data_IF_541612441112
#
_entry.id   IF_541612441112
#
_cell.length_a   1.000
_cell.length_b   1.000
_cell.length_c   1.000
_cell.angle_alpha   90.00
_cell.angle_beta   90.00
_cell.angle_gamma   90.00
#
_symmetry.space_group_name_H-M   'P 1'
#
loop_
_entity.id
_entity.type
_entity.pdbx_description
1 polymer ?
#
# COMPACT_ATOMS: atom_id res chain seq x y z
N UNK A 1 -29.96 19.51 -22.54
CA UNK A 1 -30.40 18.95 -21.16
C UNK A 1 -30.55 17.64 -20.67
N UNK A 2 -29.92 16.45 -20.86
CA UNK A 2 -30.40 15.07 -20.87
C UNK A 2 -30.64 14.70 -19.44
N UNK A 3 -31.14 13.65 -18.85
CA UNK A 3 -30.61 12.84 -17.65
C UNK A 3 -29.83 11.53 -18.06
N UNK A 4 -28.35 11.75 -18.02
CA UNK A 4 -27.89 9.72 -18.45
C UNK A 4 -27.74 9.10 -17.32
N UNK A 5 -27.83 7.80 -17.24
CA UNK A 5 -27.01 6.97 -16.67
C UNK A 5 -25.82 6.39 -16.38
N UNK A 6 -24.96 7.09 -15.57
CA UNK A 6 -23.07 6.20 -15.31
C UNK A 6 -23.34 5.16 -14.98
N UNK A 7 -23.12 4.05 -15.39
CA UNK A 7 -22.88 2.62 -14.69
C UNK A 7 -21.12 2.17 -14.76
N UNK A 8 -20.94 1.63 -13.85
CA UNK A 8 -19.55 1.50 -13.27
C UNK A 8 -19.48 -0.27 -12.99
N UNK A 9 -18.80 -1.13 -13.49
CA UNK A 9 -19.32 -2.57 -13.21
C UNK A 9 -17.21 -2.85 -13.67
N UNK A 10 -17.38 -3.93 -12.93
CA UNK A 10 -15.93 -5.04 -12.25
C UNK A 10 -16.23 -6.53 -11.84
N UNK A 11 -15.57 -7.06 -12.20
CA UNK A 11 -14.95 -7.99 -11.64
C UNK A 11 -13.91 -8.28 -10.05
N UNK A 12 -14.51 -8.53 -9.20
CA UNK A 12 -13.40 -9.00 -8.07
C UNK A 12 -12.69 -10.15 -8.24
N UNK A 13 -11.64 -10.30 -7.66
CA UNK A 13 -10.61 -11.54 -7.20
C UNK A 13 -11.12 -12.99 -7.52
N UNK A 14 -12.50 -13.21 -7.08
CA UNK A 14 -13.05 -14.11 -7.16
C UNK A 14 -13.99 -14.55 -8.46
N UNK A 15 -13.90 -13.77 -9.00
CA UNK A 15 -14.81 -13.45 -10.70
C UNK A 15 -16.52 -13.18 -10.19
N UNK A 16 -16.78 -12.22 -8.82
CA UNK A 16 -17.58 -12.17 -8.60
C UNK A 16 -18.15 -10.70 -9.28
N UNK A 17 -19.37 -10.01 -10.02
CA UNK A 17 -19.67 -8.83 -10.47
C UNK A 17 -19.83 -8.18 -9.18
N UNK A 18 -19.52 -6.80 -9.25
CA UNK A 18 -19.66 -5.64 -8.66
C UNK A 18 -20.22 -4.65 -9.49
N UNK A 19 -21.32 -3.69 -8.84
CA UNK A 19 -21.84 -2.55 -9.85
C UNK A 19 -22.14 -1.65 -8.81
N UNK A 20 -21.90 0.14 -9.54
CA UNK A 20 -22.49 1.08 -8.87
C UNK A 20 -22.99 1.92 -10.67
N UNK A 21 -24.20 2.60 -9.89
CA UNK A 21 -24.94 3.53 -10.91
C UNK A 21 -25.24 5.19 -10.00
N UNK A 22 -25.74 6.22 -11.18
CA UNK A 22 -25.93 7.57 -10.93
C UNK A 22 -26.07 8.46 -11.90
N UNK A 23 -27.52 8.78 -11.75
CA UNK A 23 -28.57 9.41 -12.75
C UNK A 23 -27.29 11.34 -13.05
N UNK A 24 -27.31 11.40 -13.77
CA UNK A 24 -26.82 13.01 -13.76
C UNK A 24 -27.54 13.73 -15.02
N UNK A 25 -27.37 15.09 -14.59
CA UNK A 25 -28.11 16.00 -15.67
C UNK A 25 -27.08 16.35 -16.53
N UNK A 26 -27.03 16.58 -18.25
CA UNK A 26 -26.15 16.92 -19.16
C UNK A 26 -26.04 18.04 -18.77
N UNK A 27 -24.93 19.26 -18.87
CA UNK A 27 -25.15 20.70 -19.56
C UNK A 27 -26.08 20.19 -21.18
N UNK A 28 -26.12 22.12 -20.95
CA UNK A 28 -26.28 22.50 -22.47
C UNK A 28 -25.56 22.07 -23.84
N UNK A 29 -24.24 21.24 -23.51
CA UNK A 29 -23.19 20.83 -24.36
C UNK A 29 -23.12 19.09 -24.62
N UNK A 30 -24.02 18.95 -23.92
CA UNK A 30 -24.44 17.36 -23.90
C UNK A 30 -23.38 16.28 -22.74
N UNK A 31 -22.61 17.44 -21.79
CA UNK A 31 -21.60 17.03 -21.00
C UNK A 31 -21.70 17.09 -19.70
N UNK A 32 -21.59 15.84 -18.74
CA UNK A 32 -21.44 16.10 -17.26
C UNK A 32 -20.00 15.71 -17.01
N UNK A 33 -19.51 16.72 -15.65
CA UNK A 33 -18.35 16.66 -15.52
C UNK A 33 -18.82 15.84 -13.65
N UNK A 34 -18.28 14.66 -13.52
CA UNK A 34 -18.33 13.62 -12.32
C UNK A 34 -17.41 14.56 -11.18
N UNK A 35 -16.40 15.15 -11.75
CA UNK A 35 -15.88 15.35 -10.70
C UNK A 35 -16.20 17.05 -9.72
N UNK A 36 -17.27 17.12 -10.89
CA UNK A 36 -18.10 18.69 -9.82
C UNK A 36 -19.21 18.91 -10.14
N UNK A 37 -19.44 17.67 -10.24
CA UNK A 37 -21.12 17.96 -10.15
C UNK A 37 -21.66 16.60 -9.17
N UNK A 38 -22.46 16.92 -8.31
CA UNK A 38 -23.44 15.83 -7.61
C UNK A 38 -24.48 14.78 -8.97
N UNK A 39 -24.14 13.83 -8.46
CA UNK A 39 -25.36 12.90 -9.17
C UNK A 39 -27.43 13.68 -8.28
N UNK A 40 -27.79 13.33 -9.46
CA UNK A 40 -29.12 13.99 -9.18
C UNK A 40 -30.02 12.27 -7.89
N UNK A 41 -29.24 11.15 -8.49
CA UNK A 41 -29.45 9.82 -7.39
C UNK A 41 -28.65 8.44 -7.56
N UNK A 42 -28.28 7.88 -7.58
CA UNK A 42 -27.70 6.77 -7.64
C UNK A 42 -26.95 6.16 -5.78
N UNK A 43 -26.16 5.46 -6.62
CA UNK A 43 -25.24 4.56 -5.19
C UNK A 43 -24.67 5.38 -4.28
N UNK A 44 -24.55 6.62 -4.57
CA UNK A 44 -23.51 7.67 -3.63
C UNK A 44 -24.61 9.05 -3.93
N UNK A 45 -23.71 9.91 -2.69
CA UNK A 45 -23.81 11.34 -2.71
C UNK A 45 -22.89 12.69 -3.15
N UNK A 46 -23.08 13.80 -3.13
CA UNK A 46 -22.06 14.77 -3.38
C UNK A 46 -21.83 14.76 -4.35
N UNK A 47 -20.36 15.87 -4.26
CA UNK A 47 -19.64 15.41 -5.69
C UNK A 47 -18.34 15.22 -5.27
N UNK A 48 -17.91 13.64 -5.87
CA UNK A 48 -17.06 12.93 -5.58
C UNK A 48 -16.60 11.99 -7.14
N UNK A 49 -15.19 12.35 -7.85
CA UNK A 49 -14.70 11.64 -8.75
C UNK A 49 -14.55 10.34 -8.29
N UNK A 50 -14.95 9.74 -7.18
CA UNK A 50 -14.10 8.56 -7.40
C UNK A 50 -15.90 7.72 -6.87
N UNK A 51 -16.94 8.50 -7.01
CA UNK A 51 -18.20 8.24 -6.00
C UNK A 51 -18.69 6.86 -6.73
N UNK A 52 -18.25 6.39 -7.94
CA UNK A 52 -18.82 5.14 -8.39
C UNK A 52 -18.32 4.25 -8.41
N UNK A 53 -17.06 4.54 -8.10
CA UNK A 53 -15.88 3.43 -7.79
C UNK A 53 -15.82 3.30 -6.24
N UNK A 54 -16.24 3.79 -5.37
CA UNK A 54 -16.30 3.09 -4.35
C UNK A 54 -17.56 2.65 -3.42
N UNK A 55 -18.75 3.30 -3.88
CA UNK A 55 -19.66 2.47 -4.09
C UNK A 55 -20.94 1.60 -4.90
N UNK A 56 -19.61 0.68 -5.01
CA UNK A 56 -19.92 -0.40 -5.90
C UNK A 56 -20.45 -1.97 -4.97
N UNK A 57 -21.04 -2.27 -5.42
CA UNK A 57 -21.85 -3.49 -4.15
C UNK A 57 -22.09 -4.64 -5.03
N UNK A 58 -21.85 -5.76 -4.63
CA UNK A 58 -22.08 -7.14 -5.00
C UNK A 58 -23.19 -6.85 -6.44
N UNK A 59 -23.41 -7.80 -7.55
CA UNK A 59 -24.72 -7.96 -8.44
C UNK A 59 -25.59 -9.21 -7.48
N UNK A 60 -24.59 -9.74 -6.71
CA UNK A 60 -25.09 -11.38 -6.23
C UNK A 60 -25.57 -11.01 -4.97
N UNK A 61 -26.68 -11.41 -4.18
CA UNK A 61 -26.89 -11.16 -2.87
C UNK A 61 -26.72 -12.33 -1.89
N UNK A 62 -25.39 -13.36 -2.52
CA UNK A 62 -25.11 -13.87 -1.52
C UNK A 62 -23.64 -13.25 -0.58
N UNK A 63 -24.41 -13.14 0.68
CA UNK A 63 -23.29 -12.60 1.77
C UNK A 63 -21.88 -13.15 2.18
N UNK A 64 -21.85 -14.49 1.62
CA UNK A 64 -20.37 -14.92 1.97
C UNK A 64 -19.22 -14.13 0.61
N UNK A 65 -20.24 -13.68 -0.23
CA UNK A 65 -19.05 -13.16 -1.63
C UNK A 65 -19.24 -11.83 -1.48
N UNK A 66 -19.16 -10.94 -0.52
CA UNK A 66 -18.81 -9.75 0.13
C UNK A 66 -18.14 -8.94 -0.13
N UNK A 67 -17.10 -9.55 -0.27
CA UNK A 67 -15.74 -9.18 -0.03
C UNK A 67 -14.94 -8.72 -1.55
N UNK A 68 -14.80 -7.08 -1.60
CA UNK A 68 -14.37 -7.02 -2.97
C UNK A 68 -12.81 -7.25 -3.48
N UNK A 69 -12.07 -7.74 -1.80
CA UNK A 69 -10.63 -7.72 -2.09
C UNK A 69 -10.11 -8.50 -0.72
N UNK A 70 -10.17 -9.55 -0.94
CA UNK A 70 -9.87 -10.63 -0.05
C UNK A 70 -8.28 -10.73 0.38
N UNK A 71 -7.36 -10.01 -0.65
CA UNK A 71 -5.81 -9.85 -0.39
C UNK A 71 -5.46 -8.63 -1.01
N UNK A 72 -4.93 -7.87 -0.54
CA UNK A 72 -4.12 -6.67 -1.50
C UNK A 72 -2.81 -6.90 -2.30
N UNK A 73 -3.69 -7.02 -3.78
CA UNK A 73 -2.61 -7.61 -5.00
C UNK A 73 -2.42 -6.76 -6.05
N UNK A 74 -1.22 -6.93 -6.96
CA UNK A 74 -0.83 -5.84 -7.95
C UNK A 74 -1.89 -6.23 -9.12
N UNK A 75 -3.18 -7.02 -9.37
CA UNK A 75 -3.50 -7.41 -10.26
C UNK A 75 -4.56 -6.28 -11.16
N UNK A 76 -4.40 -5.92 -12.44
CA UNK A 76 -4.80 -5.02 -13.23
C UNK A 76 -6.73 -4.89 -12.90
N UNK A 77 -6.92 -4.38 -12.34
CA UNK A 77 -8.26 -3.88 -12.18
C UNK A 77 -8.84 -3.34 -13.13
N UNK A 78 -9.60 -4.37 -14.49
CA UNK A 78 -10.49 -3.90 -15.25
C UNK A 78 -11.98 -3.29 -15.08
N UNK A 79 -12.12 -2.16 -15.69
CA UNK A 79 -13.46 -1.70 -15.03
C UNK A 79 -14.66 -1.44 -16.53
N UNK A 80 -15.51 -1.85 -16.47
CA UNK A 80 -16.28 -1.15 -17.41
C UNK A 80 -17.07 -0.23 -17.00
N UNK A 81 -17.24 1.18 -17.81
CA UNK A 81 -18.26 2.32 -17.69
C UNK A 81 -18.72 2.60 -18.52
N UNK A 82 -20.22 2.94 -18.38
CA UNK A 82 -21.29 2.67 -19.19
C UNK A 82 -21.66 3.82 -19.39
N UNK A 83 -22.40 4.34 -20.15
CA UNK A 83 -23.37 5.73 -20.31
C UNK A 83 -24.45 5.17 -21.00
N UNK A 84 -25.75 5.29 -20.25
CA UNK A 84 -27.29 5.01 -20.88
C UNK A 84 -28.02 6.39 -20.85
N UNK A 85 -28.82 6.52 -22.04
CA UNK A 85 -29.76 7.38 -22.08
C UNK A 85 -31.44 6.76 -22.40
N UNK A 86 -31.79 6.97 -21.06
CA UNK A 86 -33.00 5.62 -20.71
C UNK A 86 -32.76 4.41 -20.31
N UNK A 87 -33.34 3.63 -20.96
CA UNK A 87 -32.75 2.34 -20.90
C UNK A 87 -31.39 1.62 -21.91
N UNK A 88 -31.28 2.45 -22.84
CA UNK A 88 -30.18 2.28 -24.08
C UNK A 88 -28.86 2.68 -23.95
N UNK A 89 -28.31 1.50 -24.08
CA UNK A 89 -26.66 1.96 -24.03
C UNK A 89 -26.15 2.76 -25.04
N UNK A 90 -25.59 3.88 -24.71
CA UNK A 90 -24.82 4.93 -25.53
C UNK A 90 -23.61 4.60 -25.88
N UNK A 91 -22.54 4.67 -25.12
CA UNK A 91 -20.93 4.40 -24.52
C UNK A 91 -20.58 3.74 -23.82
N UNK A 92 -19.68 2.62 -24.00
CA UNK A 92 -19.22 1.73 -23.06
C UNK A 92 -17.57 1.97 -23.17
N UNK A 93 -16.59 1.82 -22.69
CA UNK A 93 -15.30 2.10 -22.36
C UNK A 93 -14.76 1.21 -21.15
N UNK A 94 -13.65 0.45 -21.18
CA UNK A 94 -13.14 -0.17 -19.97
C UNK A 94 -12.12 0.30 -19.85
N UNK A 95 -11.44 0.91 -18.95
CA UNK A 95 -10.52 1.31 -18.10
C UNK A 95 -10.05 0.55 -17.28
N UNK A 96 -8.41 0.70 -17.18
CA UNK A 96 -7.58 -0.16 -16.86
C UNK A 96 -7.52 1.21 -15.51
N UNK A 97 -7.25 0.11 -14.23
CA UNK A 97 -6.86 0.78 -13.13
C UNK A 97 -5.39 -0.07 -12.49
N UNK A 98 -4.42 0.72 -12.26
CA UNK A 98 -3.18 0.06 -11.60
C UNK A 98 -3.44 0.71 -10.14
N UNK A 99 -2.55 -0.39 -9.06
CA UNK A 99 -2.46 0.27 -7.98
C UNK A 99 -1.40 0.52 -8.07
N UNK A 100 -0.31 0.56 -9.07
CA UNK A 100 1.27 0.90 -9.02
C UNK A 100 1.71 1.13 -10.40
N UNK A 101 2.18 2.30 -10.85
CA UNK A 101 2.17 2.58 -11.98
C UNK A 101 3.50 1.41 -12.49
N UNK A 102 3.36 1.38 -13.73
CA UNK A 102 5.35 0.69 -14.25
C UNK A 102 5.86 1.24 -14.43
N UNK A 103 6.29 2.70 -13.61
CA UNK A 103 7.67 3.20 -13.59
C UNK A 103 8.25 2.95 -12.05
N UNK A 104 7.90 1.98 -11.65
CA UNK A 104 8.78 1.47 -10.37
C UNK A 104 9.14 0.36 -10.56
N UNK A 105 10.59 0.61 -9.93
CA UNK A 105 11.82 -0.54 -10.28
C UNK A 105 11.30 -1.31 -8.86
N UNK A 106 12.12 -2.58 -9.13
CA UNK A 106 11.93 -3.47 -7.74
C UNK A 106 13.48 -4.06 -7.71
N UNK A 107 14.44 -4.27 -7.00
CA UNK A 107 16.00 -4.59 -6.84
C UNK A 107 15.55 -5.98 -5.65
N UNK A 108 15.57 -7.02 -5.61
CA UNK A 108 16.14 -8.26 -4.59
C UNK A 108 17.54 -7.65 -3.80
N UNK A 109 17.61 -7.72 -2.23
CA UNK A 109 18.94 -7.03 -1.62
C UNK A 109 19.40 -8.59 -0.87
N UNK A 110 20.63 -8.64 -1.19
CA UNK A 110 21.35 -9.64 -0.60
C UNK A 110 22.88 -9.07 -0.45
N UNK A 111 22.98 -7.95 0.01
CA UNK A 111 24.58 -7.22 0.23
C UNK A 111 24.51 -6.84 1.61
N UNK A 112 25.92 -7.02 2.01
CA UNK A 112 26.51 -6.28 3.13
C UNK A 112 25.91 -7.09 4.86
N UNK A 113 24.91 -8.27 4.72
CA UNK A 113 23.96 -8.95 5.79
C UNK A 113 22.92 -8.12 5.69
N UNK A 114 22.60 -7.24 4.95
CA UNK A 114 20.93 -7.04 5.03
C UNK A 114 20.22 -7.85 3.42
N UNK A 115 19.42 -8.34 4.00
CA UNK A 115 18.01 -8.55 3.20
C UNK A 115 16.89 -8.32 3.00
N UNK A 116 16.50 -7.97 1.91
CA UNK A 116 15.25 -7.44 1.55
C UNK A 116 15.16 -7.12 0.02
N UNK A 117 13.83 -6.47 -0.07
CA UNK A 117 13.76 -5.60 -1.91
C UNK A 117 13.36 -4.11 -1.68
N UNK A 118 14.24 -3.11 -2.67
CA UNK A 118 14.46 -2.22 -1.98
C UNK A 118 13.32 -1.58 -3.83
N UNK A 119 12.23 -0.96 -3.46
CA UNK A 119 11.62 -0.07 -4.45
C UNK A 119 11.95 1.61 -4.53
N UNK A 120 11.99 1.91 -5.82
CA UNK A 120 12.28 3.14 -6.39
C UNK A 120 11.60 3.15 -7.65
N UNK A 121 11.42 4.70 -7.79
CA UNK A 121 10.77 5.49 -9.19
C UNK A 121 11.90 5.42 -10.26
N UNK A 122 11.82 4.86 -10.97
CA UNK A 122 13.06 4.72 -12.50
C UNK A 122 13.81 6.55 -12.86
N UNK A 123 12.65 7.42 -12.70
CA UNK A 123 13.21 8.57 -13.27
C UNK A 123 13.13 9.90 -12.23
N UNK A 124 13.37 9.01 -11.15
CA UNK A 124 13.15 10.27 -9.87
C UNK A 124 14.35 10.52 -9.35
N UNK A 125 14.90 11.97 -9.05
CA UNK A 125 16.08 12.63 -8.64
C UNK A 125 15.91 12.10 -7.00
N UNK A 126 17.08 11.87 -6.11
CA UNK A 126 17.70 11.92 -5.06
C UNK A 126 15.96 11.92 -4.01
N UNK A 127 15.16 10.97 -3.53
CA UNK A 127 14.28 10.97 -2.82
C UNK A 127 14.57 10.46 -0.95
N UNK A 128 13.69 10.84 -0.34
CA UNK A 128 13.27 10.04 1.12
C UNK A 128 13.65 8.73 0.82
N UNK A 129 13.87 8.15 1.73
CA UNK A 129 14.71 7.09 2.10
C UNK A 129 13.43 6.18 2.75
N UNK A 130 12.82 5.08 2.86
CA UNK A 130 11.60 4.91 4.23
C UNK A 130 12.03 3.56 4.04
N UNK A 131 12.43 2.51 5.15
CA UNK A 131 12.54 1.05 5.16
C UNK A 131 11.36 0.94 6.05
N UNK A 132 10.53 -0.11 5.14
CA UNK A 132 9.52 -1.05 5.98
C UNK A 132 9.74 -2.00 6.52
N UNK A 133 9.41 -2.05 8.16
CA UNK A 133 9.52 -3.26 8.72
C UNK A 133 8.34 -3.45 9.15
N UNK A 134 8.94 -5.13 8.57
CA UNK A 134 7.20 -6.20 8.76
C UNK A 134 6.70 -6.27 10.27
N UNK A 135 5.72 -6.89 10.69
CA UNK A 135 4.89 -7.51 11.61
C UNK A 135 5.53 -8.53 11.96
N UNK A 136 5.21 -9.28 13.08
CA UNK A 136 5.24 -10.88 13.28
C UNK A 136 5.61 -11.87 12.18
N UNK A 137 4.48 -11.40 11.39
CA UNK A 137 4.56 -12.31 9.77
C UNK A 137 5.77 -12.53 8.85
N UNK A 138 6.69 -11.19 9.51
CA UNK A 138 8.25 -11.06 9.06
C UNK A 138 8.36 -11.05 7.22
N UNK A 139 7.14 -10.62 6.61
CA UNK A 139 7.03 -9.92 4.94
C UNK A 139 6.53 -9.07 4.74
N UNK A 140 7.12 -8.20 4.56
CA UNK A 140 6.01 -6.43 3.70
C UNK A 140 5.48 -7.06 2.28
N UNK A 141 4.32 -7.11 2.32
CA UNK A 141 3.91 -7.09 0.93
C UNK A 141 4.35 -6.22 -0.42
N UNK A 142 4.75 -6.36 -0.88
CA UNK A 142 5.42 -5.57 -2.16
C UNK A 142 4.61 -4.68 -2.57
N UNK A 143 3.36 -4.97 -2.51
CA UNK A 143 2.15 -3.98 -3.23
C UNK A 143 2.19 -2.58 -2.13
N UNK A 144 2.44 -2.67 -1.11
CA UNK A 144 2.59 -1.70 0.17
C UNK A 144 4.11 -0.35 -0.17
N UNK A 145 5.04 -1.46 -0.31
CA UNK A 145 6.51 -0.97 -0.93
C UNK A 145 6.47 -0.24 -1.97
N UNK A 146 5.72 -1.20 -3.38
CA UNK A 146 5.46 -0.04 -4.36
C UNK A 146 4.42 0.85 -4.89
N UNK A 147 3.70 0.83 -4.12
CA UNK A 147 2.32 2.29 -3.80
C UNK A 147 3.30 3.59 -3.54
N UNK A 148 3.94 3.41 -1.93
CA UNK A 148 5.17 4.44 -1.32
C UNK A 148 6.33 4.79 -2.19
N UNK A 149 6.40 4.07 -3.07
CA UNK A 149 7.63 4.13 -3.77
C UNK A 149 6.98 4.91 -5.34
N UNK A 150 5.74 4.94 -5.43
CA UNK A 150 5.03 5.19 -6.71
C UNK A 150 4.73 6.46 -6.40
N UNK A 151 4.65 7.41 -5.28
CA UNK A 151 4.55 8.56 -4.72
C UNK A 151 6.18 9.20 -4.89
N UNK A 152 7.10 8.77 -5.27
CA UNK A 152 8.33 9.09 -5.16
C UNK A 152 9.37 9.19 -4.38
N UNK A 153 9.14 8.13 -3.28
CA UNK A 153 9.98 7.71 -2.64
C UNK A 153 10.90 6.72 -2.39
N UNK A 154 12.29 6.32 -1.84
CA UNK A 154 12.58 5.14 -2.14
C UNK A 154 12.58 4.41 -0.85
N UNK A 155 11.90 2.88 -1.33
CA UNK A 155 11.33 2.36 -0.16
C UNK A 155 12.45 0.77 -0.22
N UNK A 156 13.21 0.51 1.39
CA UNK A 156 13.66 -1.22 1.47
C UNK A 156 12.37 -1.55 2.06
N UNK A 157 11.90 -2.52 1.97
CA UNK A 157 11.25 -3.87 2.11
C UNK A 157 12.26 -4.72 2.79
N UNK A 158 12.14 -4.39 4.31
CA UNK A 158 13.63 -5.08 5.07
C UNK A 158 13.09 -6.09 5.76
N UNK A 159 13.79 -7.42 5.74
CA UNK A 159 13.79 -8.59 5.86
C UNK A 159 14.41 -9.01 7.10
N UNK A 160 14.17 -9.20 8.23
CA UNK A 160 15.14 -9.57 9.74
C UNK A 160 15.17 -10.91 10.26
N UNK A 161 14.33 -11.60 10.00
CA UNK A 161 14.08 -13.20 10.18
C UNK A 161 13.26 -14.17 9.15
N UNK A 162 13.69 -15.49 9.61
CA UNK A 162 12.70 -16.42 8.08
C UNK A 162 13.69 -15.79 6.91
N UNK A 163 14.70 -15.84 6.50
CA UNK A 163 15.16 -15.83 4.93
C UNK A 163 16.87 -15.87 5.51
N UNK A 164 17.31 -16.71 4.52
CA UNK A 164 18.56 -17.22 4.05
C UNK A 164 19.69 -15.86 4.72
N UNK A 165 20.59 -16.43 5.72
CA UNK A 165 21.36 -15.65 6.63
C UNK A 165 20.63 -14.73 7.69
N UNK A 166 19.42 -15.00 7.89
CA UNK A 166 18.75 -14.06 8.66
C UNK A 166 18.34 -15.16 10.39
N UNK A 167 18.13 -15.22 11.20
CA UNK A 167 17.70 -15.97 12.31
C UNK A 167 16.29 -16.40 11.72
N UNK A 168 16.19 -17.59 11.89
CA UNK A 168 14.65 -18.77 11.55
C UNK A 168 13.67 -18.04 12.42
N UNK A 169 13.93 -17.57 13.64
CA UNK A 169 12.89 -16.71 14.84
C UNK A 169 12.90 -15.51 15.03
N UNK A 170 12.00 -14.65 15.43
CA UNK A 170 11.82 -13.40 16.23
C UNK A 170 12.39 -13.62 17.53
N UNK A 171 13.73 -13.98 17.57
CA UNK A 171 14.26 -13.74 19.08
C UNK A 171 15.45 -13.41 18.76
N UNK A 172 16.26 -12.78 19.85
CA UNK A 172 17.46 -12.16 20.08
C UNK A 172 18.24 -11.71 18.34
N UNK A 173 17.50 -11.06 18.05
CA UNK A 173 17.76 -10.24 16.76
C UNK A 173 18.74 -8.77 17.05
N UNK A 174 19.73 -8.43 17.06
CA UNK A 174 20.42 -7.10 17.61
C UNK A 174 19.82 -6.25 16.58
N UNK A 175 19.08 -5.10 17.24
CA UNK A 175 19.34 -3.44 16.63
C UNK A 175 20.62 -3.26 15.79
N UNK A 176 21.57 -3.86 15.81
CA UNK A 176 22.60 -3.07 15.17
C UNK A 176 22.28 -3.42 13.39
N UNK A 177 21.56 -4.67 13.68
CA UNK A 177 21.00 -5.19 12.08
C UNK A 177 20.33 -4.06 11.36
N UNK A 178 19.60 -3.29 12.22
CA UNK A 178 18.60 -2.10 11.56
C UNK A 178 19.46 -0.73 11.72
N UNK A 179 20.10 -0.44 12.43
CA UNK A 179 20.75 0.32 12.32
C UNK A 179 22.05 0.14 10.76
N UNK A 180 22.51 -0.64 10.39
CA UNK A 180 23.29 -1.16 8.97
C UNK A 180 22.65 -0.81 8.17
N UNK A 181 21.09 -1.13 8.01
CA UNK A 181 20.12 -1.34 7.26
C UNK A 181 19.98 -0.10 6.21
N UNK A 182 19.80 1.11 7.86
CA UNK A 182 19.58 2.59 7.24
C UNK A 182 20.66 3.06 7.13
N UNK A 183 21.96 2.98 7.53
CA UNK A 183 23.58 3.52 6.59
C UNK A 183 23.29 2.72 5.10
N UNK A 184 22.78 1.80 5.13
CA UNK A 184 22.93 1.17 4.09
C UNK A 184 21.98 1.83 3.29
N UNK A 185 20.50 2.37 3.54
CA UNK A 185 20.03 2.87 2.22
C UNK A 185 20.52 4.24 2.08
N UNK A 186 20.89 4.71 3.22
CA UNK A 186 21.58 6.33 3.31
C UNK A 186 22.23 6.41 1.77
N UNK A 187 23.27 5.51 1.42
CA UNK A 187 23.97 5.13 0.63
C UNK A 187 23.27 4.85 -1.09
N UNK A 188 22.50 4.63 -0.78
CA UNK A 188 21.90 4.31 -1.77
C UNK A 188 21.88 5.80 -3.26
N UNK A 189 21.75 5.49 -4.69
CA UNK A 189 22.54 6.63 -5.39
C UNK A 189 21.03 7.12 -5.60
N UNK A 190 20.22 6.54 -5.08
CA UNK A 190 18.24 7.03 -5.28
C UNK A 190 18.40 8.24 -3.95
N UNK A 191 18.68 7.68 -3.01
CA UNK A 191 18.02 7.73 -1.62
C UNK A 191 18.84 9.58 -1.14
N UNK A 192 18.22 10.43 -0.77
CA UNK A 192 18.94 11.80 -0.09
C UNK A 192 19.07 11.48 1.06
N UNK A 193 20.75 11.05 1.25
CA UNK A 193 20.99 10.61 2.52
C UNK A 193 20.49 11.32 4.04
N UNK A 194 20.20 11.87 3.70
CA UNK A 194 19.55 13.32 5.11
C UNK A 194 18.55 13.38 5.62
N UNK A 195 17.34 12.16 4.68
CA UNK A 195 15.99 12.09 4.61
C UNK A 195 15.38 10.50 4.73
N UNK A 196 15.99 9.76 5.79
CA UNK A 196 15.36 8.38 6.20
C UNK A 196 14.18 8.82 7.13
N UNK A 197 13.14 7.66 7.00
CA UNK A 197 12.21 7.12 7.76
C UNK A 197 11.85 5.82 8.10
N UNK A 198 11.45 5.54 9.09
CA UNK A 198 11.03 4.49 9.53
C UNK A 198 9.54 3.77 9.49
N UNK A 199 9.21 3.01 9.02
CA UNK A 199 7.48 2.35 8.70
C UNK A 199 7.38 1.07 9.56
N UNK A 200 6.88 1.47 10.59
CA UNK A 200 6.86 -0.12 11.01
C UNK A 200 5.29 -0.58 11.41
N UNK A 201 4.73 -1.83 11.27
CA UNK A 201 3.56 -2.27 11.20
C UNK A 201 3.31 -3.29 12.64
N UNK A 202 2.68 -3.11 13.54
CA UNK A 202 2.35 -4.20 14.62
C UNK A 202 3.74 -4.23 15.40
N UNK A 203 4.14 -5.72 15.46
CA UNK A 203 5.79 -5.85 16.14
C UNK A 203 6.94 -4.79 15.74
N UNK A 204 6.81 -4.60 14.09
CA UNK A 204 7.72 -3.79 13.75
C UNK A 204 7.25 -2.30 14.07
N UNK A 205 6.25 -1.98 13.63
CA UNK A 205 5.97 -0.66 14.28
C UNK A 205 6.81 -0.46 16.03
N UNK A 206 6.55 -1.47 17.11
CA UNK A 206 7.07 -1.14 17.83
C UNK A 206 8.64 -1.13 17.88
N UNK A 207 9.22 -1.84 16.95
CA UNK A 207 10.59 -1.80 16.66
C UNK A 207 11.06 -0.44 15.90
N UNK A 208 10.18 -0.07 15.47
CA UNK A 208 10.25 1.53 14.55
C UNK A 208 10.79 2.54 15.52
N UNK A 209 10.00 2.36 17.02
CA UNK A 209 9.49 2.97 18.41
C UNK A 209 11.15 3.07 18.99
N UNK A 210 11.35 1.36 19.03
CA UNK A 210 12.53 1.81 19.95
C UNK A 210 13.89 1.47 19.32
N UNK A 211 13.63 2.06 17.65
CA UNK A 211 14.95 1.60 16.95
C UNK A 211 15.41 3.47 17.14
N UNK A 212 14.41 4.34 17.00
CA UNK A 212 13.76 6.19 17.03
C UNK A 212 14.47 6.40 18.68
N UNK A 213 14.46 5.37 19.78
CA UNK A 213 14.92 5.94 20.90
C UNK A 213 16.49 5.36 21.11
N UNK A 214 16.38 4.35 20.56
CA UNK A 214 18.34 3.97 20.39
C UNK A 214 19.26 4.35 19.62
N UNK A 215 18.53 5.02 18.20
CA UNK A 215 19.91 5.45 17.37
C UNK A 215 18.67 6.93 16.59
N UNK A 216 18.65 7.77 17.08
CA UNK A 216 17.72 9.00 17.21
C UNK A 216 18.32 9.89 16.30
N UNK A 217 20.01 9.85 16.04
CA UNK A 217 20.29 10.35 14.73
C UNK A 217 20.57 9.01 13.38
N UNK A 218 19.82 8.41 13.21
CA UNK A 218 19.82 7.52 11.90
C UNK A 218 18.73 7.91 11.18
N UNK A 219 17.74 8.61 11.72
CA UNK A 219 16.18 8.53 10.49
C UNK A 219 15.96 9.68 11.41
N UNK A 220 14.99 10.63 10.71
CA UNK A 220 14.23 11.69 10.87
C UNK A 220 12.53 11.64 11.25
N UNK A 221 12.39 9.85 10.75
CA UNK A 221 10.91 10.09 10.80
C UNK A 221 10.68 9.05 11.57
N UNK A 222 9.69 8.54 12.49
CA UNK A 222 8.66 7.08 12.39
C UNK A 222 7.38 7.23 12.44
N UNK A 223 6.83 5.93 10.80
CA UNK A 223 5.14 6.10 11.25
C UNK A 223 5.39 4.75 11.65
N UNK A 224 4.57 4.80 13.08
CA UNK A 224 4.27 3.19 13.99
C UNK A 224 2.82 3.05 13.58
N UNK A 225 2.60 1.95 13.15
CA UNK A 225 1.28 2.04 12.74
C UNK A 225 0.96 0.48 13.38
N UNK A 226 -0.74 0.56 14.42
CA UNK A 226 -1.03 -0.34 15.62
C UNK A 226 0.66 -0.26 16.11
N UNK A 227 1.01 0.55 16.99
CA UNK A 227 2.41 -0.18 17.87
C UNK A 227 1.91 -0.44 18.90
N UNK A 228 2.56 -1.06 19.54
CA UNK A 228 2.90 -1.32 21.11
C UNK A 228 3.48 -0.16 21.94
N UNK A 229 3.31 0.39 22.97
CA UNK A 229 3.74 1.18 24.05
C UNK A 229 5.00 0.48 24.82
N UNK A 230 4.63 -0.72 24.96
CA UNK A 230 5.88 -1.87 25.55
C UNK A 230 6.54 -2.63 24.70
N UNK A 231 7.51 -2.80 24.62
CA UNK A 231 8.48 -3.94 24.12
C UNK A 231 8.55 -5.62 24.91
N UNK A 232 7.82 -6.04 24.20
CA UNK A 232 7.30 -7.13 23.96
C UNK A 232 8.58 -8.57 24.06
N UNK A 233 8.85 -9.57 24.87
CA UNK A 233 9.50 -11.09 24.51
C UNK A 233 9.06 -11.40 23.22
N UNK A 234 10.11 -12.14 22.71
CA UNK A 234 9.60 -13.36 21.40
C UNK A 234 8.14 -14.10 22.19
N UNK A 235 7.46 -14.62 21.18
CA UNK A 235 6.27 -15.49 20.51
C UNK A 235 6.29 -16.53 20.99
N UNK A 236 7.56 -16.83 21.47
CA UNK A 236 8.16 -18.54 22.07
C UNK A 236 7.89 -18.83 23.57
N UNK A 237 7.63 -19.42 23.69
CA UNK A 237 7.18 -19.92 25.40
C UNK A 237 8.69 -19.85 26.06
N UNK A 238 9.80 -20.10 25.38
CA UNK A 238 11.52 -19.69 26.08
C UNK A 238 11.08 -18.12 26.94
N UNK A 239 10.57 -17.54 26.41
CA UNK A 239 10.63 -16.02 27.31
C UNK A 239 11.55 -15.07 27.19
N UNK A 240 12.72 -15.50 25.80
CA UNK A 240 13.98 -14.66 25.45
C UNK A 240 12.85 -12.95 25.02
N UNK A 241 14.16 -12.07 24.82
CA UNK A 241 14.05 -10.82 24.34
C UNK A 241 13.73 -11.22 23.02
N UNK A 242 13.04 -10.52 22.40
CA UNK A 242 12.85 -10.25 21.03
C UNK A 242 13.86 -9.56 19.89
N UNK A 243 14.74 -8.75 20.79
CA UNK A 243 15.43 -7.80 20.38
C UNK A 243 17.05 -7.43 21.55
N UNK A 244 18.20 -7.74 21.09
CA UNK A 244 19.20 -7.24 21.80
C UNK A 244 20.03 -6.17 21.24
N UNK A 245 20.56 -5.42 21.99
CA UNK A 245 21.67 -4.61 21.63
C UNK A 245 23.34 -4.44 22.45
N UNK A 246 24.26 -4.40 21.80
CA UNK A 246 26.01 -4.58 22.21
C UNK A 246 25.96 -5.94 22.97
N UNK A 247 25.28 -6.62 22.25
CA UNK A 247 25.26 -8.21 23.25
C UNK A 247 24.72 -8.48 24.05
N UNK A 248 23.60 -7.85 24.72
CA UNK A 248 23.31 -8.12 25.78
C UNK A 248 21.58 -8.86 26.06
#
# INVERSE_FOLDING_TARGET
NEQINLEVSCKNQDGNFWKSSAIFQTNDKGVVYVAKQAPISGSYKGIDSMGLFWSMTPTDKDSSKNTFLSQITLHLHEVSLSVFLGNKLRIQKTIRRLFVPPDVEKKDIHEQGIVGTLFYPKNTKKSFGIIIIPGSGGKVPDVVSQLIASHGYTVLALTYFKADGLPEKLSLIPLEYFQQAMRWLKKQPQVDGNKIALMGHSRGAELALLLAATFPREMNAVIAYSASNLVYSDFLLEQKSAWTYNNT
#
